data_IF_693000612730
#
_entry.id   IF_693000612730
#
_cell.length_a   1.000
_cell.length_b   1.000
_cell.length_c   1.000
_cell.angle_alpha   90.00
_cell.angle_beta   90.00
_cell.angle_gamma   90.00
#
_symmetry.space_group_name_H-M   'P 1'
#
loop_
_entity.id
_entity.type
_entity.pdbx_description
1 polymer ?
#
# COMPACT_ATOMS: atom_id res chain seq x y z
N UNK A 1 -7.11 -10.92 -2.11
CA UNK A 1 -5.87 -10.23 -2.25
C UNK A 1 -4.76 -10.78 -3.74
N UNK A 2 -5.21 -10.27 -5.32
CA UNK A 2 -4.52 -10.51 -6.13
C UNK A 2 -3.07 -11.02 -5.91
N UNK A 3 -2.76 -12.30 -6.05
CA UNK A 3 -1.07 -12.76 -6.03
C UNK A 3 -0.68 -12.02 -7.03
N UNK A 4 0.64 -10.81 -6.79
CA UNK A 4 0.75 -11.05 -7.67
C UNK A 4 2.47 -11.21 -7.95
N UNK A 5 2.37 -12.24 -9.10
CA UNK A 5 3.55 -13.10 -9.90
C UNK A 5 4.68 -12.05 -10.39
N UNK A 6 6.19 -12.75 -9.47
CA UNK A 6 6.91 -11.95 -10.35
C UNK A 6 7.55 -12.39 -11.96
N UNK A 7 6.93 -13.08 -12.40
CA UNK A 7 7.22 -13.23 -13.41
C UNK A 7 6.57 -12.39 -14.99
N UNK A 8 6.39 -11.49 -14.63
CA UNK A 8 5.74 -10.59 -15.80
C UNK A 8 6.29 -9.21 -15.50
N UNK A 9 6.80 -8.09 -16.58
CA UNK A 9 7.21 -6.71 -16.26
C UNK A 9 5.74 -6.25 -16.02
N UNK A 10 5.33 -5.58 -14.94
CA UNK A 10 4.11 -5.20 -14.61
C UNK A 10 4.58 -3.39 -15.31
N UNK A 11 4.20 -3.10 -15.74
CA UNK A 11 3.29 -1.66 -16.32
C UNK A 11 2.71 -1.13 -15.23
N UNK A 12 2.34 0.18 -14.90
CA UNK A 12 1.91 0.88 -13.94
C UNK A 12 0.53 0.16 -13.37
N UNK A 13 0.43 -0.01 -11.87
CA UNK A 13 -0.76 -0.58 -11.01
C UNK A 13 -1.45 1.06 -10.31
N UNK A 14 -2.60 0.46 -10.44
CA UNK A 14 -3.58 1.38 -8.88
C UNK A 14 -3.39 0.41 -7.78
N UNK A 15 -2.77 1.11 -6.68
CA UNK A 15 -2.42 0.56 -5.42
C UNK A 15 -3.83 1.25 -4.59
N UNK A 16 -4.60 0.25 -3.47
CA UNK A 16 -5.07 0.63 -3.14
C UNK A 16 -4.52 1.10 -1.51
N UNK A 17 -2.82 1.93 -1.22
CA UNK A 17 -2.35 2.25 -0.57
C UNK A 17 -2.14 3.41 -1.42
N UNK A 18 -2.44 5.02 -0.22
CA UNK A 18 -1.57 6.62 -0.67
C UNK A 18 0.00 6.32 -1.21
N UNK A 19 0.69 5.31 -0.30
CA UNK A 19 2.03 5.01 -0.18
C UNK A 19 2.75 3.96 -1.04
N UNK A 20 2.71 3.29 -2.10
CA UNK A 20 2.66 2.08 -2.77
C UNK A 20 4.13 1.49 -2.57
N UNK A 21 4.09 0.09 -2.28
CA UNK A 21 5.15 -0.51 -1.29
C UNK A 21 5.83 -1.70 -2.41
N UNK A 22 5.28 -2.13 -3.71
CA UNK A 22 6.19 -2.62 -4.33
C UNK A 22 6.55 -1.51 -5.86
N UNK A 23 8.02 -1.98 -5.98
CA UNK A 23 8.43 -1.33 -7.21
C UNK A 23 7.84 -1.65 -8.27
N UNK A 24 7.75 -1.27 -9.46
CA UNK A 24 7.09 -1.40 -10.87
C UNK A 24 8.06 -1.51 -12.15
N UNK A 25 8.15 -2.16 -12.78
CA UNK A 25 9.45 -1.95 -14.02
C UNK A 25 9.17 -0.62 -14.94
N UNK A 26 10.41 0.03 -15.02
CA UNK A 26 9.91 0.83 -16.27
C UNK A 26 10.65 0.04 -17.54
N UNK A 27 10.95 -0.85 -17.75
CA UNK A 27 11.13 -1.96 -18.93
C UNK A 27 12.71 -2.22 -19.05
N UNK A 28 13.67 -1.72 -18.28
CA UNK A 28 14.84 -1.80 -18.24
C UNK A 28 15.11 -2.63 -17.16
N UNK A 29 14.49 -2.92 -16.07
CA UNK A 29 15.10 -4.18 -15.47
C UNK A 29 13.50 -4.32 -14.57
N UNK A 30 13.95 -6.20 -14.12
CA UNK A 30 13.03 -6.76 -13.24
C UNK A 30 12.62 -6.54 -12.15
N UNK A 31 11.35 -5.69 -11.52
CA UNK A 31 11.83 -5.29 -10.28
C UNK A 31 11.67 -6.38 -9.05
N UNK A 32 12.62 -6.05 -8.23
CA UNK A 32 12.67 -7.32 -7.11
C UNK A 32 10.96 -7.37 -6.55
N UNK A 33 11.02 -8.70 -6.24
CA UNK A 33 9.52 -9.29 -5.17
C UNK A 33 9.75 -8.24 -4.01
N UNK A 34 8.54 -7.89 -3.53
CA UNK A 34 7.72 -7.60 -2.31
C UNK A 34 8.28 -8.34 -1.35
N UNK A 35 9.08 -7.17 -0.06
CA UNK A 35 9.47 -7.85 0.77
C UNK A 35 8.31 -7.85 1.69
N UNK A 36 8.92 -9.12 2.98
CA UNK A 36 7.61 -9.14 3.87
C UNK A 36 7.90 -7.64 4.86
N UNK A 37 8.57 -7.26 4.98
CA UNK A 37 8.26 -5.80 5.52
C UNK A 37 7.58 -4.64 4.90
N UNK A 38 7.77 -4.83 3.49
CA UNK A 38 6.63 -4.19 2.71
C UNK A 38 5.00 -4.46 2.14
N UNK A 39 5.20 -6.09 2.59
CA UNK A 39 3.81 -6.52 2.65
C UNK A 39 3.01 -6.45 4.12
N UNK A 40 3.69 -6.05 5.01
CA UNK A 40 3.61 -5.84 6.40
C UNK A 40 2.80 -4.28 6.20
N UNK A 41 3.42 -3.33 6.12
CA UNK A 41 2.96 -2.47 5.55
C UNK A 41 1.88 -1.91 4.96
N UNK A 42 1.52 -3.06 3.86
CA UNK A 42 0.12 -2.85 3.28
C UNK A 42 -1.17 -3.48 3.81
N UNK A 43 -0.81 -4.36 4.87
CA UNK A 43 -1.41 -5.07 5.37
C UNK A 43 -2.07 -3.85 7.02
N UNK A 44 -0.85 -3.33 7.55
CA UNK A 44 -1.35 -2.60 8.75
C UNK A 44 -1.91 -1.26 7.72
N UNK A 45 -1.85 -0.72 6.94
CA UNK A 45 -2.54 0.30 6.12
C UNK A 45 -3.91 -0.01 5.93
N UNK A 46 -4.21 -1.53 5.06
CA UNK A 46 -5.58 -2.35 5.24
C UNK A 46 -6.42 -2.33 6.15
N UNK A 47 -5.72 -2.65 7.67
CA UNK A 47 -6.04 -3.05 8.75
C UNK A 47 -6.81 -1.85 9.25
N UNK A 48 -5.77 -0.92 9.65
CA UNK A 48 -5.99 0.46 10.18
C UNK A 48 -7.18 1.75 9.18
N UNK A 49 -7.37 1.77 7.50
CA UNK A 49 -7.83 2.22 7.53
C UNK A 49 -9.20 2.01 7.48
N UNK A 50 -10.29 0.39 7.58
CA UNK A 50 -11.05 0.18 7.35
C UNK A 50 -11.75 0.67 8.90
N UNK A 51 -10.98 0.52 9.80
CA UNK A 51 -11.08 1.05 11.25
C UNK A 51 -11.58 2.68 11.67
N UNK A 52 -10.69 3.07 11.14
CA UNK A 52 -10.85 4.83 10.77
C UNK A 52 -11.40 5.13 9.91
N UNK A 53 -11.96 4.66 8.84
CA UNK A 53 -12.86 4.81 7.75
C UNK A 53 -14.20 4.63 8.44
N UNK A 54 -14.45 3.81 9.01
CA UNK A 54 -15.60 3.70 9.70
C UNK A 54 -16.21 4.77 11.11
N UNK A 55 -15.37 5.08 11.37
CA UNK A 55 -15.64 6.02 12.63
C UNK A 55 -15.79 7.17 12.17
N UNK A 56 -15.41 7.60 10.85
CA UNK A 56 -15.60 8.77 10.06
C UNK A 56 -16.98 8.83 9.37
N UNK A 57 -17.57 7.75 9.31
CA UNK A 57 -18.45 7.83 8.56
C UNK A 57 -17.93 7.80 6.66
N UNK A 58 -16.95 6.89 6.86
CA UNK A 58 -16.43 7.53 5.52
C UNK A 58 -15.69 6.13 4.57
N UNK A 59 -15.91 5.73 3.30
CA UNK A 59 -15.96 4.39 2.60
C UNK A 59 -14.03 4.33 2.75
N UNK A 60 -13.37 3.28 2.95
CA UNK A 60 -11.90 3.40 3.23
C UNK A 60 -11.69 3.59 1.88
N UNK A 61 -11.77 3.75 0.75
CA UNK A 61 -11.01 4.49 -0.52
C UNK A 61 -11.05 5.47 -0.29
N UNK A 62 -11.79 6.87 0.03
CA UNK A 62 -12.22 7.96 -0.10
C UNK A 62 -11.19 8.16 1.24
N UNK A 63 -11.50 7.71 2.72
CA UNK A 63 -10.44 7.99 3.55
C UNK A 63 -9.37 8.01 3.19
N UNK A 64 -8.40 6.51 2.50
CA UNK A 64 -7.45 6.98 1.73
C UNK A 64 -6.40 8.10 0.91
N UNK A 65 -7.73 8.39 0.70
CA UNK A 65 -7.27 9.96 -0.78
C UNK A 65 -7.26 11.24 0.35
N UNK A 66 -7.51 11.18 1.54
CA UNK A 66 -7.28 12.31 2.95
C UNK A 66 -6.32 12.27 2.98
N UNK A 67 -5.85 13.47 3.42
CA UNK A 67 -4.13 14.34 4.66
C UNK A 67 -4.35 12.67 5.43
N UNK A 68 -5.43 12.55 6.68
CA UNK A 68 -5.22 11.39 7.33
C UNK A 68 -4.84 10.00 6.98
N UNK A 69 -5.68 9.69 5.65
CA UNK A 69 -5.03 8.21 4.93
C UNK A 69 -3.67 8.57 4.80
N UNK A 70 -3.23 9.43 4.57
CA UNK A 70 -1.60 9.90 4.13
C UNK A 70 -0.88 9.77 5.22
N UNK A 71 -1.37 10.13 6.25
CA UNK A 71 -0.57 10.43 7.54
C UNK A 71 -0.81 8.90 8.34
N UNK A 72 -1.75 7.89 7.82
CA UNK A 72 -1.63 6.59 8.56
C UNK A 72 -0.56 5.80 7.65
N UNK A 73 -0.58 6.24 6.38
CA UNK A 73 0.47 5.38 5.53
C UNK A 73 2.09 5.44 6.33
N UNK A 74 2.14 6.87 6.48
CA UNK A 74 3.60 7.00 7.29
C UNK A 74 3.40 6.87 8.58
N UNK A 75 2.39 6.62 9.16
CA UNK A 75 2.66 5.72 10.54
C UNK A 75 2.69 4.41 10.34
N UNK A 76 2.15 3.97 9.49
CA UNK A 76 2.53 2.27 9.29
C UNK A 76 3.95 1.92 8.85
N UNK A 77 4.64 2.93 8.14
CA UNK A 77 6.09 2.60 7.41
C UNK A 77 6.88 2.93 8.59
N UNK A 78 6.66 3.81 9.61
CA UNK A 78 7.62 4.02 10.69
C UNK A 78 7.24 2.93 11.83
N UNK A 79 6.10 2.61 11.85
CA UNK A 79 6.33 0.96 12.84
C UNK A 79 6.70 0.05 12.48
N UNK A 80 7.01 -0.32 10.86
CA UNK A 80 8.00 -1.61 10.74
C UNK A 80 9.36 -1.03 10.54
N UNK A 81 9.89 0.15 9.98
CA UNK A 81 11.00 -0.10 9.37
C UNK A 81 11.46 1.69 10.45
N UNK A 82 10.91 2.08 11.13
CA UNK A 82 11.84 3.09 12.21
C UNK A 82 12.06 2.17 13.42
#
# INVERSE_FOLDING_TARGET
MSRRTPNHIQQGYTSASPLPTQVVSSEEFLPPPQSIKQSQVEWLIHQSSKRLSSRLGMNRRDFLKTTGGMALAFLAMNQVFG
#
